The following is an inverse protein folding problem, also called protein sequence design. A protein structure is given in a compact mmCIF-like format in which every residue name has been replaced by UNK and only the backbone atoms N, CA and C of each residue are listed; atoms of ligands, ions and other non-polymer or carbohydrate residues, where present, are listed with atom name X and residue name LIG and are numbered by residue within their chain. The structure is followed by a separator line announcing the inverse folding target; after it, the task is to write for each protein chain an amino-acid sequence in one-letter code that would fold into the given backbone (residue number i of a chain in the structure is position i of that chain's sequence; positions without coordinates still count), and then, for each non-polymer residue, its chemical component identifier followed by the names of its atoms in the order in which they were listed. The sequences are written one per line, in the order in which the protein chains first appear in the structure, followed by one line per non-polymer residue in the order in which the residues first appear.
data_IF_379344170306
#
_entry.id   IF_379344170306
#
_cell.length_a   1.000
_cell.length_b   1.000
_cell.length_c   1.000
_cell.angle_alpha   90.00
_cell.angle_beta   90.00
_cell.angle_gamma   90.00
#
_symmetry.space_group_name_H-M   'P 1'
#
loop_
_entity.id
_entity.type
_entity.pdbx_description
1 polymer ?
#
# COMPACT_ATOMS: atom_id res chain seq x y z
N UNK A 1 16.40 14.81 -1.94
CA UNK A 1 16.08 13.45 -1.52
C UNK A 1 17.09 13.43 -0.09
N UNK A 2 15.83 13.06 0.98
CA UNK A 2 16.80 13.28 2.23
C UNK A 2 17.63 11.83 2.26
N UNK A 3 18.79 11.91 2.66
CA UNK A 3 19.45 10.28 2.75
C UNK A 3 18.81 9.58 3.62
N UNK A 4 18.08 8.51 3.93
CA UNK A 4 17.72 7.58 4.56
C UNK A 4 19.05 7.21 4.80
N UNK A 5 19.03 6.75 6.37
CA UNK A 5 19.99 6.66 7.26
C UNK A 5 21.12 5.40 6.29
N UNK A 6 22.18 5.56 6.13
CA UNK A 6 23.05 5.04 5.44
C UNK A 6 23.13 3.47 5.74
N UNK A 7 22.48 3.11 6.71
CA UNK A 7 22.60 1.20 7.10
C UNK A 7 21.05 0.96 7.12
N UNK A 8 19.86 1.59 6.74
CA UNK A 8 18.66 1.06 6.51
C UNK A 8 18.47 -0.41 6.25
N UNK A 9 18.10 -1.23 7.05
CA UNK A 9 18.15 -2.89 6.74
C UNK A 9 16.65 -3.11 6.13
N UNK A 10 16.90 -3.57 5.03
CA UNK A 10 15.66 -4.09 3.84
C UNK A 10 15.21 -5.73 5.04
N UNK A 11 13.79 -5.64 5.11
CA UNK A 11 13.37 -7.32 5.61
C UNK A 11 12.22 -7.84 4.54
N UNK A 12 12.08 -8.92 4.49
CA UNK A 12 10.83 -9.26 4.23
C UNK A 12 9.98 -9.32 4.59
N UNK A 13 8.39 -9.22 4.16
CA UNK A 13 7.32 -8.78 4.89
C UNK A 13 6.31 -9.69 4.20
N UNK A 14 5.40 -10.26 4.96
CA UNK A 14 4.48 -11.43 4.76
C UNK A 14 3.35 -10.78 4.75
N UNK A 15 2.43 -10.31 3.00
CA UNK A 15 1.60 -9.61 2.99
C UNK A 15 -0.01 -10.50 3.27
N UNK A 16 0.12 -11.61 2.81
CA UNK A 16 -1.00 -12.70 2.83
C UNK A 16 -1.01 -13.11 4.33
N UNK A 17 -0.61 -13.24 5.11
CA UNK A 17 -0.42 -13.77 6.70
C UNK A 17 -0.60 -12.70 7.50
N UNK A 18 -0.10 -11.18 7.04
CA UNK A 18 -0.33 -9.92 7.66
C UNK A 18 -1.94 -9.85 7.22
N UNK A 19 -2.64 -10.14 6.42
CA UNK A 19 -4.11 -9.80 6.12
C UNK A 19 -4.71 -10.43 6.36
N UNK A 20 -4.49 -12.35 6.90
CA UNK A 20 -4.83 -12.93 7.36
C UNK A 20 -5.05 -12.83 9.00
N UNK A 21 -4.02 -12.18 9.70
CA UNK A 21 -4.12 -11.21 11.19
C UNK A 21 -5.09 -10.80 11.11
N UNK A 22 -5.56 -9.41 10.22
CA UNK A 22 -6.00 -8.25 10.45
C UNK A 22 -7.99 -8.89 10.22
N UNK A 23 -7.80 -9.77 9.16
CA UNK A 23 -9.44 -10.67 8.91
C UNK A 23 -9.75 -11.21 9.60
N UNK A 24 -9.19 -11.82 10.76
CA UNK A 24 -9.26 -13.00 11.69
C UNK A 24 -9.97 -11.95 13.02
N UNK A 25 -11.25 -12.06 12.84
CA UNK A 25 -12.09 -11.38 14.07
C UNK A 25 -11.76 -11.70 15.72
N UNK A 26 -11.15 -12.89 15.54
CA UNK A 26 -10.74 -13.12 17.14
C UNK A 26 -9.95 -12.71 17.81
N UNK A 27 -8.63 -11.72 16.75
CA UNK A 27 -7.72 -11.04 16.92
C UNK A 27 -7.83 -10.11 17.79
N UNK A 28 -7.46 -9.20 18.93
CA UNK A 28 -7.63 -7.95 19.45
C UNK A 28 -7.91 -6.91 18.49
N UNK A 29 -8.85 -5.88 18.84
CA UNK A 29 -8.81 -4.63 17.70
C UNK A 29 -7.80 -3.97 17.16
N UNK A 30 -7.36 -3.48 18.46
CA UNK A 30 -6.19 -2.39 18.40
C UNK A 30 -4.96 -3.13 17.59
N UNK A 31 -4.95 -4.81 18.16
CA UNK A 31 -3.87 -4.97 17.25
C UNK A 31 -3.62 -5.64 15.47
N UNK A 32 -5.05 -5.71 15.79
CA UNK A 32 -5.44 -5.89 14.29
C UNK A 32 -5.32 -4.01 13.37
N UNK A 33 -5.23 -3.42 14.19
CA UNK A 33 -5.19 -1.93 13.81
C UNK A 33 -3.77 -1.61 13.55
N UNK A 34 -3.00 -1.92 14.33
CA UNK A 34 -1.76 -2.42 14.32
C UNK A 34 -0.49 -2.27 12.82
N UNK A 35 -1.32 -4.11 12.60
CA UNK A 35 -1.68 -4.54 12.04
C UNK A 35 -1.63 -3.84 10.47
N UNK A 36 -2.64 -3.77 10.34
CA UNK A 36 -3.55 -3.25 8.86
C UNK A 36 -2.48 -1.84 8.75
N UNK A 37 -2.15 -1.04 9.43
CA UNK A 37 -0.83 -0.10 9.13
C UNK A 37 -0.06 0.11 8.87
N UNK A 38 0.75 -1.44 9.03
CA UNK A 38 1.87 -1.99 8.86
C UNK A 38 2.28 -2.70 7.30
N UNK A 39 0.64 -3.27 6.67
CA UNK A 39 0.55 -3.42 5.38
C UNK A 39 0.29 -2.39 5.05
N UNK A 40 -0.66 -1.59 4.97
CA UNK A 40 -1.12 -0.47 4.40
C UNK A 40 0.76 0.63 4.09
N UNK A 41 1.45 0.47 5.00
CA UNK A 41 3.04 0.73 5.09
C UNK A 41 3.34 0.42 4.13
N UNK A 42 3.37 -1.12 4.12
CA UNK A 42 4.69 -2.39 3.96
C UNK A 42 4.05 -2.35 2.30
N UNK A 43 3.24 -2.15 1.55
CA UNK A 43 2.76 -2.15 0.15
C UNK A 43 2.44 -0.69 -0.03
N UNK A 44 2.76 0.25 0.38
CA UNK A 44 2.91 1.21 -0.09
C UNK A 44 4.18 1.75 -0.37
N UNK A 45 5.17 1.46 0.17
CA UNK A 45 6.90 1.14 0.25
C UNK A 45 7.40 0.23 -0.40
N UNK A 46 7.04 -0.80 -0.18
CA UNK A 46 7.68 -2.31 -0.30
C UNK A 46 8.25 -2.18 -1.94
N UNK A 47 9.41 -2.94 -2.00
CA UNK A 47 9.67 -3.20 -3.54
C UNK A 47 9.73 -5.05 -3.47
N UNK A 48 9.86 -5.12 -4.67
CA UNK A 48 9.68 -6.86 -4.83
C UNK A 48 11.00 -7.55 -4.18
N UNK A 49 11.22 -8.61 -4.18
CA UNK A 49 12.23 -9.38 -3.64
C UNK A 49 12.86 -9.35 -4.53
N UNK A 50 14.43 -9.88 -4.29
CA UNK A 50 15.49 -9.98 -5.24
C UNK A 50 15.34 -11.59 -5.53
N UNK A 51 15.52 -12.26 -6.89
CA UNK A 51 16.12 -13.62 -7.16
C UNK A 51 16.15 -14.43 -6.21
N UNK A 52 17.30 -14.31 -5.48
CA UNK A 52 17.89 -15.06 -4.32
C UNK A 52 17.09 -15.01 -3.24
N UNK A 53 16.28 -13.81 -3.09
CA UNK A 53 15.48 -14.11 -2.18
C UNK A 53 14.06 -15.28 -2.37
N UNK A 54 13.82 -14.99 -3.93
CA UNK A 54 12.40 -15.44 -4.15
C UNK A 54 12.38 -17.32 -3.77
N UNK A 55 13.80 -17.94 -4.28
CA UNK A 55 13.72 -19.21 -4.36
C UNK A 55 13.89 -20.25 -3.41
N UNK A 56 14.15 -19.16 -1.62
CA UNK A 56 13.73 -19.53 -0.62
C UNK A 56 12.58 -19.10 -0.17
N UNK A 57 11.56 -18.95 -0.98
CA UNK A 57 10.24 -18.65 -0.49
C UNK A 57 9.09 -19.78 -1.10
N UNK A 58 8.28 -20.20 -0.82
CA UNK A 58 7.42 -21.15 -1.11
C UNK A 58 6.34 -20.26 -2.04
N UNK A 59 5.89 -19.33 -1.59
CA UNK A 59 5.40 -18.18 -2.27
C UNK A 59 5.82 -16.72 -2.54
N UNK A 60 6.86 -16.29 -3.84
CA UNK A 60 7.19 -15.20 -3.49
C UNK A 60 6.59 -13.89 -3.57
N UNK A 61 5.24 -14.09 -4.48
CA UNK A 61 4.31 -13.11 -4.24
C UNK A 61 3.75 -13.06 -3.29
N UNK A 62 3.65 -13.41 -2.13
CA UNK A 62 3.50 -13.21 -0.48
C UNK A 62 3.92 -11.91 0.10
N UNK A 63 5.35 -11.72 -0.39
CA UNK A 63 6.55 -11.28 0.45
C UNK A 63 6.61 -10.19 -0.52
N UNK A 64 7.37 -8.89 0.40
CA UNK A 64 7.77 -7.58 -0.09
C UNK A 64 9.10 -7.38 0.80
N UNK A 65 9.89 -6.76 0.11
CA UNK A 65 10.78 -6.38 0.71
C UNK A 65 11.14 -4.66 1.12
N UNK A 66 11.15 -3.79 1.97
CA UNK A 66 10.60 -3.19 3.03
C UNK A 66 11.50 -2.54 4.09
N UNK A 67 11.74 -1.01 4.27
CA UNK A 67 12.17 -0.23 4.89
C UNK A 67 11.98 -0.96 6.30
N UNK A 68 13.26 -1.46 7.36
CA UNK A 68 12.96 -1.75 8.91
C UNK A 68 12.67 -0.73 9.90
N UNK A 69 13.26 0.73 9.29
CA UNK A 69 12.92 1.68 9.75
C UNK A 69 12.03 2.40 10.04
N UNK A 70 11.01 2.15 8.36
CA UNK A 70 9.40 2.75 8.01
C UNK A 70 8.84 1.66 8.48
N UNK A 71 8.89 0.74 8.83
CA UNK A 71 8.02 0.15 9.98
C UNK A 71 7.92 -0.37 11.38
N UNK A 72 8.89 -0.07 11.63
CA UNK A 72 9.61 0.22 13.03
C UNK A 72 8.47 1.64 13.04
N UNK A 73 8.71 2.49 12.71
CA UNK A 73 8.06 3.80 12.65
C UNK A 73 6.51 3.69 12.42
N UNK A 74 6.11 2.84 11.44
CA UNK A 74 4.84 2.70 10.92
C UNK A 74 4.19 1.97 12.96
N UNK A 75 4.85 1.18 13.42
CA UNK A 75 4.58 0.22 14.21
C UNK A 75 3.96 1.24 15.43
N UNK A 76 5.59 1.84 16.08
CA UNK A 76 5.44 3.06 17.17
C UNK A 76 4.23 4.05 16.82
N UNK A 77 4.23 4.65 15.70
CA UNK A 77 3.31 5.92 15.69
C UNK A 77 1.92 5.33 15.98
N UNK A 78 1.42 4.17 15.40
CA UNK A 78 0.04 3.76 15.24
C UNK A 78 -0.21 2.94 17.18
N UNK A 79 0.65 2.92 17.42
CA UNK A 79 0.93 2.26 18.77
C UNK A 79 0.33 3.43 20.12
N UNK A 80 1.41 4.33 19.89
CA UNK A 80 1.18 5.84 20.46
C UNK A 80 -0.24 6.53 20.50
N UNK A 81 -0.17 6.44 19.07
CA UNK A 81 -1.86 7.21 18.88
C UNK A 81 -3.03 6.39 19.14
N UNK A 82 -2.79 5.24 18.97
CA UNK A 82 -3.83 4.08 19.71
C UNK A 82 -4.03 4.07 21.29
N UNK A 83 -2.51 4.02 22.23
CA UNK A 83 -2.75 4.75 23.33
C UNK A 83 -3.23 5.99 23.92
N UNK A 84 -2.69 7.20 22.94
CA UNK A 84 -3.06 8.43 23.19
C UNK A 84 -5.19 8.18 22.82
N UNK A 85 -5.25 8.06 21.95
CA UNK A 85 -6.85 7.14 21.95
C UNK A 85 -7.21 6.82 22.89
N UNK A 86 -7.17 5.44 23.31
CA UNK A 86 -7.62 4.67 24.81
C UNK A 86 -7.71 5.58 25.82
N UNK A 87 -6.82 6.66 26.22
CA UNK A 87 -6.54 7.41 27.40
C UNK A 87 -7.64 8.50 27.32
N UNK A 88 -7.62 9.27 26.02
CA UNK A 88 -8.49 10.56 25.74
C UNK A 88 -9.71 9.92 26.20
N UNK A 89 -10.50 8.42 25.30
CA UNK A 89 -11.86 8.09 25.24
C UNK A 89 -12.61 8.05 26.99
N UNK A 90 -11.31 7.40 27.90
CA UNK A 90 -11.78 7.74 29.14
C UNK A 90 -11.36 8.35 30.21
N UNK A 91 -10.67 9.60 29.61
CA UNK A 91 -10.21 10.28 30.69
C UNK A 91 -10.86 11.79 29.75
N UNK A 92 -11.63 12.13 29.38
CA UNK A 92 -11.64 13.36 28.15
C UNK A 92 -11.42 14.60 29.47
N UNK A 93 -11.46 15.23 30.66
CA UNK A 93 -11.02 15.76 31.72
C UNK A 93 -9.32 15.90 32.04
N UNK A 94 -9.11 14.82 32.15
CA UNK A 94 -7.64 14.39 32.54
C UNK A 94 -6.24 15.33 31.45
N UNK A 95 -6.00 16.34 32.20
CA UNK A 95 -4.66 17.34 31.45
C UNK A 95 -3.73 16.57 31.47
N UNK A 96 -3.20 15.71 30.43
CA UNK A 96 -1.92 15.30 29.56
C UNK A 96 -1.58 14.39 30.80
N UNK A 97 -1.97 14.12 31.63
CA UNK A 97 -1.37 12.97 32.62
C UNK A 97 -2.46 11.93 33.65
N UNK A 98 -2.74 10.68 33.27
CA UNK A 98 -3.29 9.88 33.54
C UNK A 98 -2.74 9.02 34.53
N UNK A 99 -2.59 9.35 35.51
CA UNK A 99 -2.05 8.10 36.71
C UNK A 99 -1.99 6.33 36.31
N UNK A 100 -0.26 6.14 36.29
CA UNK A 100 -0.21 4.96 36.07
C UNK A 100 -1.02 3.56 36.36
N UNK A 101 -1.71 3.86 37.56
CA UNK A 101 -2.37 3.04 38.44
C UNK A 101 -3.65 2.76 37.21
N UNK A 102 -3.99 3.53 36.78
CA UNK A 102 -5.50 3.50 35.98
C UNK A 102 -5.21 3.03 34.47
N UNK A 103 -3.91 3.44 34.15
CA UNK A 103 -3.40 2.44 32.85
C UNK A 103 -3.03 0.95 32.98
N UNK A 104 -3.09 0.39 34.04
CA UNK A 104 -2.22 -0.85 34.67
C UNK A 104 -4.10 -1.40 34.41
N UNK A 105 -4.91 -1.09 34.56
CA UNK A 105 -6.55 -1.40 34.62
C UNK A 105 -6.97 -2.17 33.19
N UNK A 106 -6.58 -1.24 32.54
CA UNK A 106 -6.83 -1.56 31.01
C UNK A 106 -6.20 -2.28 30.30
N UNK A 107 -6.57 -3.58 30.16
CA UNK A 107 -5.81 -4.57 29.11
C UNK A 107 -5.12 -3.76 27.86
N UNK A 108 -6.10 -3.27 26.76
CA UNK A 108 -5.29 -2.74 25.86
C UNK A 108 -4.25 -1.86 25.76
N UNK A 109 -4.39 -0.94 26.90
CA UNK A 109 -3.72 0.00 26.92
C UNK A 109 -2.19 -0.36 27.75
N UNK A 110 -2.47 -1.44 28.36
CA UNK A 110 -1.08 -2.62 28.95
C UNK A 110 -0.70 -3.04 27.63
N UNK A 111 -1.53 -3.66 27.29
CA UNK A 111 -0.77 -4.74 25.71
C UNK A 111 -0.09 -3.77 25.70
N UNK A 112 -0.26 -2.58 24.67
CA UNK A 112 0.04 -1.74 24.18
C UNK A 112 1.37 -0.71 24.33
N UNK A 113 1.23 -0.52 25.68
CA UNK A 113 2.44 -0.17 26.43
C UNK A 113 3.50 -1.32 26.39
N UNK A 114 2.84 -2.39 27.00
CA UNK A 114 4.07 -3.84 26.67
C UNK A 114 4.80 -3.76 25.31
N UNK A 115 4.03 -3.71 24.28
CA UNK A 115 4.45 -3.69 23.30
C UNK A 115 5.36 -2.36 22.70
N UNK A 116 4.94 -0.99 23.39
CA UNK A 116 6.23 -0.10 22.80
C UNK A 116 7.63 -0.44 23.93
N UNK A 117 7.36 -0.96 25.07
CA UNK A 117 8.30 -0.53 25.99
C UNK A 117 9.39 -1.84 26.22
N UNK A 118 9.38 -3.37 25.39
CA UNK A 118 10.32 -3.96 25.18
C UNK A 118 11.83 -3.88 24.98
N UNK A 119 12.31 -4.29 25.49
CA UNK A 119 14.10 -3.78 25.04
C UNK A 119 14.59 -4.10 23.75
N UNK A 120 13.97 -5.14 22.86
CA UNK A 120 14.23 -5.23 21.71
C UNK A 120 13.74 -4.75 20.58
N UNK A 121 12.46 -3.85 21.09
CA UNK A 121 11.82 -2.60 20.71
C UNK A 121 12.13 -1.57 20.63
N UNK A 122 13.12 -1.03 21.86
CA UNK A 122 13.69 0.33 21.91
C UNK A 122 14.66 0.42 21.35
N UNK A 123 15.20 -0.66 20.80
CA UNK A 123 16.49 -0.29 20.21
C UNK A 123 15.81 -0.35 18.82
N UNK A 124 14.76 -1.45 18.55
CA UNK A 124 14.52 -0.68 16.99
C UNK A 124 13.56 0.59 16.76
N UNK A 125 13.38 1.18 17.80
CA UNK A 125 12.94 2.53 17.91
C UNK A 125 13.83 3.98 17.67
N UNK A 126 15.09 3.34 18.54
CA UNK A 126 16.30 4.22 17.99
C UNK A 126 16.67 4.53 16.66
N UNK A 127 16.22 3.87 15.79
CA UNK A 127 16.72 3.58 14.49
C UNK A 127 15.73 3.84 13.51
N UNK A 128 14.23 4.01 13.50
CA UNK A 128 13.47 4.52 13.34
C UNK A 128 13.17 5.59 12.79
N UNK A 129 12.13 6.17 11.85
CA UNK A 129 11.94 7.11 10.91
C UNK A 129 11.28 8.09 12.14
N UNK A 130 11.25 9.34 11.93
CA UNK A 130 10.66 10.58 12.56
C UNK A 130 9.29 10.26 11.96
N UNK A 131 8.25 10.68 12.81
CA UNK A 131 6.97 10.36 12.77
C UNK A 131 6.65 11.31 10.91
N UNK A 132 7.03 12.47 11.20
CA UNK A 132 7.27 13.51 10.03
C UNK A 132 7.83 12.49 8.71
N UNK A 133 9.28 12.19 8.70
CA UNK A 133 10.14 11.10 7.55
C UNK A 133 9.15 10.56 7.26
N UNK A 134 8.13 9.41 8.02
CA UNK A 134 7.07 8.06 7.43
C UNK A 134 6.01 9.24 6.72
N UNK A 135 5.69 10.41 7.10
CA UNK A 135 4.10 10.90 6.63
C UNK A 135 4.84 11.38 5.07
N UNK A 136 6.01 11.93 4.99
CA UNK A 136 6.63 12.69 4.08
C UNK A 136 7.20 11.48 3.05
N UNK A 137 8.00 10.07 3.23
CA UNK A 137 7.76 8.68 2.13
C UNK A 137 6.10 8.38 2.03
N UNK A 138 5.77 8.29 2.48
CA UNK A 138 4.21 7.89 2.30
C UNK A 138 3.75 8.91 1.32
N UNK A 139 3.82 10.21 1.58
CA UNK A 139 3.12 11.17 0.63
C UNK A 139 4.05 11.16 -0.54
N UNK A 140 4.98 11.04 -0.74
CA UNK A 140 6.34 11.05 -1.75
C UNK A 140 5.84 9.90 -2.50
N UNK A 141 5.69 8.46 -2.16
CA UNK A 141 5.15 7.59 -2.30
C UNK A 141 3.38 7.23 -3.12
N UNK A 142 2.92 7.82 -2.65
CA UNK A 142 1.51 8.06 -2.96
C UNK A 142 1.51 8.92 -4.08
N UNK A 143 1.96 10.03 -4.12
CA UNK A 143 2.04 10.96 -5.12
C UNK A 143 2.96 10.31 -6.68
N UNK A 144 3.86 9.72 -6.70
CA UNK A 144 4.74 8.48 -7.71
C UNK A 144 3.71 7.29 -7.86
N UNK A 145 2.61 6.87 -7.26
CA UNK A 145 1.68 5.81 -7.48
C UNK A 145 0.80 6.50 -8.47
N UNK A 146 0.00 7.62 -7.93
CA UNK A 146 -1.06 8.69 -8.92
C UNK A 146 -0.53 8.91 -10.07
N UNK A 147 0.82 9.26 -10.12
CA UNK A 147 1.23 9.82 -11.16
C UNK A 147 1.08 8.84 -12.60
N UNK A 148 1.78 7.61 -12.39
CA UNK A 148 1.61 6.65 -13.30
C UNK A 148 0.49 5.61 -13.71
N UNK A 149 -0.73 5.81 -12.42
CA UNK A 149 -1.78 4.84 -12.45
C UNK A 149 -2.52 5.09 -13.82
N UNK A 150 -2.56 6.18 -14.53
CA UNK A 150 -3.43 6.40 -15.50
C UNK A 150 -2.83 5.19 -16.76
N UNK A 151 -1.31 4.75 -16.67
CA UNK A 151 -0.90 4.07 -17.44
C UNK A 151 -1.82 2.48 -17.31
N UNK A 152 -2.22 1.95 -16.00
CA UNK A 152 -2.75 0.85 -16.34
C UNK A 152 -3.94 0.61 -16.22
N UNK A 153 -4.61 2.07 -16.28
CA UNK A 153 -5.66 1.95 -16.92
C UNK A 153 -6.10 1.62 -18.38
N UNK A 154 -5.18 2.81 -18.84
CA UNK A 154 -5.03 2.65 -20.36
C UNK A 154 -4.58 0.99 -20.68
N UNK A 155 -3.58 0.54 -19.87
CA UNK A 155 -3.51 -0.49 -20.47
C UNK A 155 -4.10 -2.02 -20.52
N UNK A 156 -4.93 -1.89 -19.67
CA UNK A 156 -6.03 -2.77 -19.36
C UNK A 156 -7.33 -2.44 -20.59
N UNK A 157 -7.09 -1.84 -21.65
CA UNK A 157 -8.04 -1.47 -22.72
C UNK A 157 -7.25 -1.64 -24.37
N UNK A 158 -5.72 -2.32 -23.69
CA UNK A 158 -5.18 -2.51 -25.39
C UNK A 158 -5.66 -4.13 -25.51
N UNK A 159 -5.79 -4.47 -27.06
CA UNK A 159 -6.50 -5.25 -27.44
C UNK A 159 -5.41 -6.36 -27.46
N UNK A 160 -5.32 -7.91 -27.14
CA UNK A 160 -4.64 -9.17 -26.92
C UNK A 160 -4.59 -9.37 -28.56
N UNK A 161 -3.59 -8.98 -29.10
CA UNK A 161 -2.84 -9.42 -30.62
C UNK A 161 -2.58 -11.01 -30.60
N UNK A 162 -2.88 -11.73 -31.01
CA UNK A 162 -2.39 -13.23 -30.57
C UNK A 162 -1.15 -13.11 -31.48
N UNK A 163 0.02 -13.64 -31.73
CA UNK A 163 1.37 -13.62 -32.61
C UNK A 163 2.66 -12.50 -32.19
N UNK A 164 2.31 -11.36 -30.98
CA UNK A 164 3.14 -10.41 -30.97
C UNK A 164 4.29 -11.10 -30.00
N UNK A 165 5.48 -10.83 -30.26
CA UNK A 165 6.58 -11.03 -29.70
C UNK A 165 6.42 -10.01 -28.45
N UNK A 166 5.59 -8.50 -28.19
CA UNK A 166 5.61 -7.25 -27.29
C UNK A 166 4.69 -8.07 -26.08
N UNK A 167 5.76 -8.52 -25.50
CA UNK A 167 5.38 -9.59 -23.97
C UNK A 167 4.97 -8.70 -22.77
N UNK A 168 4.13 -7.14 -22.88
CA UNK A 168 3.89 -7.09 -22.23
C UNK A 168 3.30 -5.57 -22.69
N UNK A 169 1.80 -5.21 -22.62
CA UNK A 169 0.82 -3.93 -22.67
C UNK A 169 1.03 -2.58 -22.10
N UNK A 170 1.87 -2.99 -20.71
CA UNK A 170 2.62 -2.15 -20.42
C UNK A 170 3.71 -1.04 -21.11
N UNK A 171 4.38 -1.86 -21.69
CA UNK A 171 5.11 -1.50 -22.83
C UNK A 171 4.73 -0.89 -24.14
N UNK A 172 3.39 -1.11 -24.27
CA UNK A 172 2.36 -0.31 -25.36
C UNK A 172 2.24 0.46 -24.94
N UNK A 173 1.54 0.65 -23.75
CA UNK A 173 0.82 1.47 -22.65
C UNK A 173 1.76 2.61 -22.63
N UNK A 174 2.81 2.60 -22.15
CA UNK A 174 3.97 3.29 -22.09
C UNK A 174 4.70 4.04 -23.46
N UNK A 175 4.49 3.47 -24.51
CA UNK A 175 4.66 3.84 -26.05
C UNK A 175 4.00 5.08 -26.16
N UNK A 176 2.60 5.32 -26.15
CA UNK A 176 1.87 6.55 -26.13
C UNK A 176 2.17 7.67 -24.84
N UNK A 177 3.50 7.07 -24.60
CA UNK A 177 4.05 8.44 -23.87
C UNK A 177 5.37 8.69 -24.88
N UNK A 178 5.53 8.38 -25.88
CA UNK A 178 6.62 8.89 -26.35
C UNK A 178 6.08 9.90 -27.34
N UNK A 179 4.53 10.24 -27.60
CA UNK A 179 4.57 11.46 -28.53
C UNK A 179 5.11 12.69 -28.24
N UNK A 180 5.59 13.68 -28.73
CA UNK A 180 6.24 14.92 -29.13
C UNK A 180 4.95 15.95 -28.59
N UNK A 181 5.35 17.03 -27.87
CA UNK A 181 4.48 17.99 -27.20
C UNK A 181 4.00 18.63 -29.04
N UNK A 182 4.46 18.58 -29.43
CA UNK A 182 3.56 19.31 -31.24
C UNK A 182 2.61 17.76 -31.67
N UNK A 183 2.44 16.66 -31.56
CA UNK A 183 1.69 15.61 -31.68
C UNK A 183 0.36 15.79 -31.12
N UNK A 184 -0.79 15.47 -31.98
CA UNK A 184 -1.94 15.52 -31.50
C UNK A 184 -2.40 14.47 -30.35
N UNK A 185 -1.94 13.44 -30.49
CA UNK A 185 -1.80 12.21 -29.78
C UNK A 185 -1.48 12.87 -28.16
N UNK A 186 -0.36 13.31 -28.23
CA UNK A 186 0.33 13.96 -26.78
C UNK A 186 -0.47 14.90 -25.96
N UNK A 187 -1.54 16.10 -26.61
CA UNK A 187 -2.54 17.04 -26.05
C UNK A 187 -3.39 15.63 -25.95
N UNK A 188 -4.25 15.23 -26.81
CA UNK A 188 -5.50 13.96 -26.30
C UNK A 188 -5.01 13.46 -24.80
N UNK A 189 -4.02 12.39 -24.99
CA UNK A 189 -3.41 12.25 -23.76
C UNK A 189 -3.20 13.08 -22.58
N UNK A 190 -2.76 14.22 -22.42
CA UNK A 190 -2.73 15.17 -21.15
C UNK A 190 -4.30 15.77 -20.97
N UNK A 191 -4.87 16.00 -21.91
CA UNK A 191 -6.30 16.48 -21.75
C UNK A 191 -7.07 15.38 -20.31
N UNK A 192 -6.82 14.00 -20.81
CA UNK A 192 -7.46 13.10 -20.11
C UNK A 192 -6.67 12.88 -19.12
N UNK A 193 -5.12 12.44 -19.12
CA UNK A 193 -4.18 12.16 -17.95
C UNK A 193 -3.19 13.17 -17.38
N UNK A 194 -3.87 14.38 -16.74
CA UNK A 194 -2.34 15.74 -16.68
C UNK A 194 -1.42 15.30 -15.90
N UNK A 195 -1.46 14.25 -15.14
CA UNK A 195 -0.20 13.90 -14.63
C UNK A 195 0.89 12.79 -15.12
N UNK A 196 0.46 12.62 -16.13
CA UNK A 196 1.44 11.85 -17.21
C UNK A 196 2.52 12.91 -17.44
N UNK A 197 3.56 12.80 -17.22
CA UNK A 197 4.95 13.39 -17.56
C UNK A 197 5.66 13.15 -18.13
N UNK A 198 6.34 12.10 -18.25
CA UNK A 198 7.81 11.44 -19.36
C UNK A 198 7.56 9.63 -19.04
N UNK A 199 8.04 9.14 -20.11
CA UNK A 199 8.45 7.74 -20.10
C UNK A 199 9.98 7.87 -19.08
N UNK A 200 11.05 8.13 -19.22
CA UNK A 200 11.77 7.99 -17.93
C UNK A 200 11.75 8.06 -16.90
N UNK A 201 10.05 8.45 -15.95
CA UNK A 201 9.74 8.20 -15.11
C UNK A 201 9.02 6.72 -14.71
N UNK A 202 8.48 6.22 -15.94
CA UNK A 202 7.35 5.10 -16.22
C UNK A 202 8.56 3.88 -16.22
N UNK A 203 9.95 3.93 -16.80
CA UNK A 203 10.74 2.83 -16.60
C UNK A 203 11.68 2.76 -15.27
N UNK A 204 12.02 3.81 -14.79
CA UNK A 204 12.50 3.94 -13.32
C UNK A 204 11.36 3.17 -12.46
N UNK A 205 10.64 3.13 -12.36
CA UNK A 205 9.80 2.41 -11.58
C UNK A 205 8.86 0.97 -12.11
N UNK A 206 9.40 0.76 -13.09
CA UNK A 206 8.76 -0.58 -14.05
C UNK A 206 9.64 -2.04 -13.26
N UNK A 207 11.09 -1.57 -13.27
CA UNK A 207 12.03 -2.43 -13.19
C UNK A 207 12.30 -3.03 -11.52
N UNK A 208 12.01 -1.69 -10.47
CA UNK A 208 12.36 -1.74 -9.14
C UNK A 208 11.09 -2.13 -8.34
N UNK A 209 9.77 -1.40 -8.45
CA UNK A 209 8.68 -1.39 -7.62
C UNK A 209 7.47 -2.16 -8.03
N UNK A 210 7.14 -2.67 -9.00
CA UNK A 210 6.03 -3.03 -9.97
C UNK A 210 5.20 -4.18 -9.83
N UNK A 211 5.51 -4.87 -8.32
CA UNK A 211 4.48 -6.62 -8.43
C UNK A 211 3.75 -6.05 -7.24
N UNK A 212 4.33 -5.21 -6.62
CA UNK A 212 3.19 -4.87 -5.11
C UNK A 212 2.67 -3.50 -5.09
N UNK A 213 3.34 -2.79 -5.98
CA UNK A 213 2.70 -0.92 -5.77
C UNK A 213 2.03 -0.29 -6.97
N UNK A 214 1.85 -1.25 -7.95
CA UNK A 214 0.90 -0.92 -9.09
C UNK A 214 -0.63 -0.97 -8.90
N UNK A 215 -0.88 -1.70 -8.43
CA UNK A 215 -2.24 -1.70 -8.30
C UNK A 215 -3.46 -1.51 -7.11
N UNK A 216 -2.44 -1.45 -6.42
CA UNK A 216 -2.54 -0.78 -4.87
C UNK A 216 -2.73 0.79 -4.98
N UNK A 217 -3.77 1.24 -4.42
CA UNK A 217 -4.23 2.73 -4.28
C UNK A 217 -4.45 3.68 -4.95
N UNK A 218 -5.15 3.42 -6.30
CA UNK A 218 -6.24 3.67 -6.62
C UNK A 218 -7.30 3.91 -6.92
N UNK A 219 -8.09 5.26 -6.25
CA UNK A 219 -9.48 5.26 -5.95
C UNK A 219 -10.59 4.80 -6.76
N UNK A 220 -10.16 4.74 -8.32
CA UNK A 220 -10.77 4.26 -9.48
C UNK A 220 -11.00 2.48 -9.26
N UNK A 221 -10.19 2.16 -8.52
CA UNK A 221 -10.53 0.60 -8.31
C UNK A 221 -10.34 0.26 -6.73
N UNK A 222 -11.34 0.85 -5.84
CA UNK A 222 -11.46 0.53 -4.68
C UNK A 222 -10.12 0.58 -4.10
N UNK A 223 -9.06 1.46 -4.12
CA UNK A 223 -7.98 1.43 -3.25
C UNK A 223 -7.51 2.00 -1.90
N UNK A 224 -9.04 2.60 -1.60
CA UNK A 224 -9.67 3.20 -0.37
C UNK A 224 -8.99 2.85 1.03
N UNK A 225 -9.37 1.34 1.34
CA UNK A 225 -8.86 0.43 2.50
C UNK A 225 -7.51 0.68 2.83
N UNK A 226 -6.44 0.17 1.44
CA UNK A 226 -5.16 0.51 2.03
C UNK A 226 -4.41 1.54 2.55
N UNK A 227 -4.92 3.08 1.54
CA UNK A 227 -4.42 4.29 1.60
C UNK A 227 -4.29 4.65 3.50
N UNK A 228 -2.92 4.86 3.69
CA UNK A 228 -2.42 4.81 5.51
C UNK A 228 -3.09 6.33 5.71
N UNK A 229 -3.88 6.53 6.96
CA UNK A 229 -3.96 7.92 7.48
C UNK A 229 -3.00 8.54 7.45
N UNK A 230 -3.20 9.67 7.62
CA UNK A 230 -1.62 10.62 7.87
C UNK A 230 -1.48 10.46 9.54
N UNK A 231 -0.20 10.03 9.86
CA UNK A 231 -0.28 9.73 11.22
C UNK A 231 -0.09 11.06 11.97
N UNK A 232 0.03 12.15 11.69
CA UNK A 232 -0.20 13.66 11.82
C UNK A 232 -1.63 14.14 12.68
N UNK A 233 -2.36 13.75 11.78
CA UNK A 233 -3.88 14.10 11.38
C UNK A 233 -4.77 13.51 12.71
N UNK A 234 -5.47 14.47 13.01
CA UNK A 234 -6.43 14.08 14.75
C UNK A 234 -7.15 12.76 14.12
N UNK A 235 -7.79 12.55 12.69
CA UNK A 235 -8.68 11.72 12.81
C UNK A 235 -7.95 10.18 12.30
N UNK A 236 -7.43 10.53 12.65
CA UNK A 236 -6.08 9.00 12.29
C UNK A 236 -6.15 7.96 12.97
N UNK A 237 -6.78 7.69 14.32
CA UNK A 237 -7.09 6.71 14.92
C UNK A 237 -8.75 6.34 14.38
N UNK A 238 -9.61 7.25 14.56
CA UNK A 238 -10.70 6.82 13.98
C UNK A 238 -10.57 6.45 12.55
N UNK A 239 -9.84 7.00 11.82
CA UNK A 239 -10.26 6.43 10.35
C UNK A 239 -9.07 4.51 10.30
N UNK A 240 -8.49 4.44 10.75
CA UNK A 240 -7.77 3.29 11.19
C UNK A 240 -8.47 2.15 11.30
N UNK A 241 -9.42 2.36 12.91
CA UNK A 241 -10.39 1.82 13.42
C UNK A 241 -11.46 1.18 12.66
N UNK A 242 -12.09 2.50 12.12
CA UNK A 242 -13.11 2.15 11.26
C UNK A 242 -12.73 1.41 10.22
N UNK A 243 -11.52 1.44 9.04
CA UNK A 243 -11.42 0.48 8.49
C UNK A 243 -11.29 -0.77 9.26
N UNK A 244 -10.90 -1.46 10.40
CA UNK A 244 -9.94 -2.49 11.13
C UNK A 244 -11.67 -3.41 11.11
N UNK A 245 -12.91 -2.58 11.69
CA UNK A 245 -14.00 -2.82 12.26
C UNK A 245 -14.82 -3.39 10.52
N UNK A 246 -14.76 -2.63 9.65
CA UNK A 246 -15.62 -3.10 8.45
C UNK A 246 -14.18 -4.57 7.50
N UNK A 247 -14.68 -5.39 8.43
CA UNK A 247 -14.03 -6.64 7.59
C UNK A 247 -14.40 -7.05 6.48
N UNK A 248 -15.51 -7.09 6.15
CA UNK A 248 -16.67 -7.17 4.84
C UNK A 248 -15.93 -6.26 3.98
N UNK A 249 -15.79 -4.93 3.96
CA UNK A 249 -15.50 -3.99 3.48
C UNK A 249 -13.75 -4.30 2.97
N UNK A 250 -12.80 -5.01 4.13
CA UNK A 250 -11.62 -5.48 3.43
C UNK A 250 -11.61 -6.90 2.88
N UNK A 251 -12.62 -7.43 2.63
CA UNK A 251 -12.96 -8.87 2.21
C UNK A 251 -12.98 -8.30 0.60
N UNK A 252 -13.94 -7.96 0.30
CA UNK A 252 -14.80 -6.99 -0.49
C UNK A 252 -13.43 -6.24 -1.42
N UNK A 253 -12.76 -6.11 -0.64
CA UNK A 253 -10.93 -5.21 -1.26
C UNK A 253 -10.06 -6.14 -2.11
N UNK A 254 -9.87 -6.96 -1.31
CA UNK A 254 -9.15 -8.11 -1.60
C UNK A 254 -9.79 -8.88 -2.76
N UNK A 255 -10.80 -9.25 -2.95
CA UNK A 255 -12.12 -9.80 -3.65
C UNK A 255 -12.14 -8.95 -5.10
N UNK A 256 -11.83 -7.61 -5.15
CA UNK A 256 -11.77 -6.58 -6.05
C UNK A 256 -10.34 -6.27 -6.67
N UNK A 257 -9.55 -6.54 -5.96
CA UNK A 257 -8.00 -6.66 -6.31
C UNK A 257 -7.89 -7.78 -7.05
N UNK A 258 -8.00 -9.22 -6.56
CA UNK A 258 -7.61 -10.47 -7.00
C UNK A 258 -8.96 -10.62 -9.08
N UNK A 259 -9.67 -9.81 -8.38
CA UNK A 259 -10.34 -9.71 -10.20
C UNK A 259 -9.46 -8.99 -11.04
N UNK A 260 -8.85 -7.97 -10.27
CA UNK A 260 -8.46 -6.79 -11.65
C UNK A 260 -6.69 -7.67 -12.17
N UNK A 261 -6.45 -8.13 -10.73
CA UNK A 261 -5.21 -9.42 -11.08
C UNK A 261 -5.35 -10.09 -12.06
N UNK A 262 -6.63 -10.57 -12.32
CA UNK A 262 -6.66 -11.86 -13.41
C UNK A 262 -7.25 -11.39 -14.90
N UNK A 263 -7.57 -9.65 -14.52
CA UNK A 263 -7.87 -9.42 -15.89
C UNK A 263 -6.20 -8.62 -16.69
N UNK A 264 -5.18 -8.06 -15.52
CA UNK A 264 -4.22 -8.26 -16.03
C UNK A 264 -3.29 -9.16 -16.05
N UNK A 265 -3.63 -10.26 -15.26
CA UNK A 265 -2.60 -11.77 -15.93
C UNK A 265 -2.97 -12.46 -17.17
N UNK A 266 -4.55 -12.25 -17.90
CA UNK A 266 -5.01 -12.29 -19.08
C UNK A 266 -4.30 -11.24 -20.10
N UNK A 267 -3.90 -10.45 -19.73
CA UNK A 267 -2.79 -9.61 -20.70
C UNK A 267 -1.60 -9.84 -20.35
N UNK A 268 -0.98 -10.54 -19.64
CA UNK A 268 0.28 -11.07 -19.53
C UNK A 268 1.56 -10.23 -18.82
N UNK A 269 0.71 -9.45 -17.42
CA UNK A 269 0.91 -9.00 -16.73
C UNK A 269 0.85 -9.89 -15.27
N UNK A 270 1.65 -10.10 -14.76
CA UNK A 270 2.52 -10.76 -13.33
C UNK A 270 1.76 -9.70 -12.29
N UNK A 271 0.91 -9.74 -11.62
CA UNK A 271 0.69 -8.78 -10.01
C UNK A 271 0.43 -10.35 -8.76
N UNK A 272 1.10 -9.51 -7.91
CA UNK A 272 1.06 -10.96 -6.75
C UNK A 272 -0.21 -11.41 -6.63
N UNK A 273 -0.36 -12.80 -6.53
CA UNK A 273 -1.34 -13.53 -5.86
C UNK A 273 -1.34 -13.28 -4.51
N UNK A 274 -2.15 -12.14 -3.77
CA UNK A 274 -2.29 -12.85 -2.13
C UNK A 274 -2.81 -14.37 -1.76
N UNK A 275 -2.24 -15.07 -1.85
CA UNK A 275 -2.33 -16.38 -1.47
C UNK A 275 -2.79 -16.61 0.26
N UNK A 276 -4.34 -16.40 0.39
CA UNK A 276 -4.82 -16.53 2.01
C UNK A 276 -4.81 -17.93 2.52
N UNK A 277 -4.69 -18.14 3.20
CA UNK A 277 -5.05 -19.47 4.05
C UNK A 277 -6.64 -20.00 3.36
N UNK A 278 -7.73 -18.96 3.77
CA UNK A 278 -8.89 -19.11 3.48
C UNK A 278 -9.03 -18.11 1.48
N UNK A 279 -9.08 -18.41 0.94
CA UNK A 279 -9.03 -17.72 -0.58
C UNK A 279 -10.26 -17.22 -0.47
N UNK A 280 -9.77 -15.54 -1.05
CA UNK A 280 -11.02 -14.79 -1.34
C UNK A 280 -11.35 -14.67 -2.91
N UNK A 281 -12.88 -15.04 -3.11
CA UNK A 281 -13.16 -15.19 -4.52
C UNK A 281 -12.81 -13.79 -4.99
N UNK A 282 -12.59 -13.83 -7.02
CA UNK A 282 -12.32 -12.68 -7.10
C UNK A 282 -14.32 -12.39 -7.35
N UNK A 283 -14.30 -10.64 -7.07
CA UNK A 283 -15.44 -9.96 -7.17
C UNK A 283 -15.70 -9.10 -8.40
N UNK A 284 -16.04 -8.97 -9.42
CA UNK A 284 -15.96 -8.09 -10.36
C UNK A 284 -15.62 -6.64 -10.15
N UNK A 285 -15.27 -5.80 -10.66
CA UNK A 285 -14.84 -4.11 -11.01
C UNK A 285 -15.33 -3.78 -12.31
N UNK A 286 -15.64 -2.31 -12.10
CA UNK A 286 -16.57 -1.73 -13.30
C UNK A 286 -15.44 -1.71 -13.61
N UNK A 287 -14.90 -1.47 -14.85
CA UNK A 287 -13.70 -0.52 -15.52
C UNK A 287 -14.52 0.05 -15.89
N UNK A 288 -14.20 1.89 -16.01
CA UNK A 288 -15.10 2.47 -16.79
C UNK A 288 -14.12 2.45 -18.29
N UNK A 289 -14.74 3.08 -19.33
CA UNK A 289 -14.15 2.63 -20.98
C UNK A 289 -13.13 3.86 -20.97
N UNK A 290 -12.36 4.26 -21.66
CA UNK A 290 -11.38 4.86 -22.55
C UNK A 290 -12.58 5.88 -23.08
N UNK A 291 -12.33 6.98 -23.00
CA UNK A 291 -13.02 8.38 -23.81
C UNK A 291 -12.82 7.60 -25.10
N UNK A 292 -13.47 8.40 -26.37
CA UNK A 292 -13.60 7.67 -27.39
C UNK A 292 -12.19 8.73 -28.02
N UNK A 293 -12.04 9.44 -27.97
CA UNK A 293 -10.41 10.12 -28.36
C UNK A 293 -9.28 9.36 -28.02
N UNK A 294 -9.25 8.38 -26.87
CA UNK A 294 -8.40 8.24 -26.45
C UNK A 294 -8.03 6.57 -27.05
N UNK A 295 -9.39 6.06 -27.39
CA UNK A 295 -9.61 4.57 -27.89
C UNK A 295 -9.17 5.24 -29.64
N UNK A 296 -8.99 5.77 -30.03
CA UNK A 296 -8.74 6.25 -31.85
C UNK A 296 -7.46 5.99 -31.79
N UNK A 297 -6.30 6.53 -30.67
CA UNK A 297 -5.00 6.63 -30.84
C UNK A 297 -4.19 5.02 -30.34
N UNK A 298 -5.38 4.64 -29.60
CA UNK A 298 -4.58 3.14 -29.09
C UNK A 298 -4.81 1.90 -29.69
#
# INVERSE_FOLDING_TARGET
MSRLKTHDRYIKFNIAEAFEYVLNENNPRFSRAVRLYEIQTAVLIGRKLLICQERGKEYPNNWVRVSRAALSAARTVVRVRLFEHIIAEKHPDAGRLTPLKKLVRDKDAIRLLRQMITPKKSEQMAYSFSWRQLDQLLTTRRIEQTTYAPLYYISLHFAIFGGSNSRCNWSRAAATLLYSPEEIEYTIIRKHFKTLFSSSTAYKYKDEDNHFAAFIWLDHFGGRFLRPPRPIAASFVEKLLKKVDDTAGLKNYIAQYEYVRLKFKSQDYDLPQLRLVDPIEPQKVSVSPLPEELTAII
#
